data_IF_583769902714
#
_entry.id   IF_583769902714
#
_cell.length_a   1.000
_cell.length_b   1.000
_cell.length_c   1.000
_cell.angle_alpha   90.00
_cell.angle_beta   90.00
_cell.angle_gamma   90.00
#
_symmetry.space_group_name_H-M   'P 1'
#
loop_
_entity.id
_entity.type
_entity.pdbx_description
1 polymer ?
#
# COMPACT_ATOMS: atom_id res chain seq x y z
N UNK A 1 62.98 2.46 31.56
CA UNK A 1 63.89 1.76 30.73
C UNK A 1 62.92 1.66 29.69
N UNK A 2 62.61 2.31 28.71
CA UNK A 2 63.59 2.43 27.23
C UNK A 2 63.41 0.81 26.73
N UNK A 3 63.04 0.71 25.91
CA UNK A 3 63.23 1.51 23.94
C UNK A 3 62.28 0.82 23.24
N UNK A 4 61.80 2.08 22.26
CA UNK A 4 61.49 1.95 20.80
C UNK A 4 62.50 1.66 20.22
N UNK A 5 62.91 1.01 18.67
CA UNK A 5 63.15 1.45 17.39
C UNK A 5 62.62 1.31 16.39
N UNK A 6 62.18 1.93 15.57
CA UNK A 6 61.60 1.68 13.94
C UNK A 6 62.78 1.17 13.16
N UNK A 7 62.65 0.71 11.82
CA UNK A 7 63.19 1.55 10.41
C UNK A 7 62.38 0.68 9.62
N UNK A 8 62.02 1.28 8.21
CA UNK A 8 62.28 1.01 7.08
C UNK A 8 63.75 1.36 6.18
N UNK A 9 64.08 0.75 5.50
CA UNK A 9 64.39 1.82 3.90
C UNK A 9 63.59 0.68 3.19
N UNK A 10 62.72 0.63 1.89
CA UNK A 10 63.42 1.63 0.37
C UNK A 10 64.24 1.22 -0.73
N UNK A 11 63.60 1.07 -1.38
CA UNK A 11 63.93 0.90 -2.80
C UNK A 11 65.23 0.29 -3.55
N UNK A 12 64.89 0.22 -4.81
CA UNK A 12 65.44 -0.03 -5.75
C UNK A 12 64.68 -0.52 -6.95
N UNK A 13 65.10 0.33 -8.58
CA UNK A 13 64.04 0.04 -9.42
C UNK A 13 65.23 -0.36 -10.60
N UNK A 14 64.77 -1.07 -11.72
CA UNK A 14 65.09 -1.06 -13.02
C UNK A 14 64.15 -1.84 -13.85
N UNK A 15 63.73 -1.28 -14.83
CA UNK A 15 63.38 -1.55 -16.13
C UNK A 15 64.50 -2.31 -17.40
N UNK A 16 63.93 -3.15 -18.19
CA UNK A 16 64.13 -3.36 -19.62
C UNK A 16 63.58 -4.14 -20.22
N UNK A 17 62.05 -3.35 -21.02
CA UNK A 17 61.98 -3.45 -22.32
C UNK A 17 63.30 -4.53 -23.42
N UNK A 18 62.56 -5.20 -24.19
CA UNK A 18 61.56 -5.31 -24.68
C UNK A 18 61.79 -6.67 -26.27
N UNK A 19 60.65 -7.14 -27.14
CA UNK A 19 60.36 -6.55 -27.98
C UNK A 19 60.07 -7.77 -29.69
N UNK A 20 58.95 -7.69 -29.74
CA UNK A 20 57.88 -8.11 -31.39
C UNK A 20 58.21 -9.59 -31.33
N UNK A 21 57.01 -10.01 -32.29
CA UNK A 21 56.22 -9.92 -33.69
C UNK A 21 55.57 -10.68 -33.81
N UNK A 22 54.45 -10.71 -34.44
CA UNK A 22 53.83 -10.49 -35.38
C UNK A 22 53.34 -12.02 -35.75
N UNK A 23 52.13 -12.15 -36.55
CA UNK A 23 52.00 -12.93 -37.70
C UNK A 23 50.41 -14.05 -37.19
N UNK A 24 49.04 -13.76 -37.60
CA UNK A 24 48.03 -13.62 -39.11
C UNK A 24 48.11 -14.90 -39.67
N UNK A 25 47.43 -15.67 -40.12
CA UNK A 25 46.67 -16.20 -41.51
C UNK A 25 45.04 -16.67 -41.14
N UNK A 26 44.09 -15.95 -42.03
CA UNK A 26 42.98 -16.86 -42.06
C UNK A 26 42.71 -17.93 -42.20
N UNK A 27 41.45 -18.98 -42.19
CA UNK A 27 41.03 -19.53 -43.48
C UNK A 27 39.43 -19.11 -43.33
N UNK A 28 39.10 -18.49 -44.84
CA UNK A 28 37.89 -18.95 -45.09
C UNK A 28 37.75 -19.77 -45.81
N UNK A 29 36.31 -20.20 -45.91
CA UNK A 29 35.79 -21.19 -47.17
C UNK A 29 34.04 -20.82 -46.97
N UNK A 30 33.87 -19.71 -48.40
CA UNK A 30 32.48 -19.81 -48.66
C UNK A 30 32.08 -20.90 -49.57
N UNK A 31 31.23 -21.99 -49.37
CA UNK A 31 30.78 -22.46 -50.48
C UNK A 31 28.64 -22.01 -50.61
N UNK A 32 28.97 -21.62 -52.56
CA UNK A 32 27.02 -20.97 -52.59
C UNK A 32 26.82 -22.25 -53.64
N UNK A 33 25.38 -22.04 -53.86
CA UNK A 33 24.25 -23.14 -54.68
C UNK A 33 24.15 -24.54 -54.26
N UNK A 34 22.62 -24.58 -54.10
CA UNK A 34 21.20 -24.28 -54.69
C UNK A 34 20.02 -24.68 -54.13
N UNK A 35 18.99 -23.91 -53.92
CA UNK A 35 17.75 -23.87 -54.57
C UNK A 35 17.07 -25.00 -53.61
N UNK A 36 15.88 -24.89 -52.65
CA UNK A 36 14.47 -25.30 -52.87
C UNK A 36 13.51 -24.11 -52.25
N UNK A 37 12.53 -23.26 -53.09
CA UNK A 37 11.57 -22.60 -52.08
C UNK A 37 10.28 -23.32 -51.91
N UNK A 38 10.10 -23.10 -50.83
CA UNK A 38 8.54 -23.20 -50.54
C UNK A 38 7.93 -22.50 -49.59
N UNK A 39 6.81 -22.15 -50.14
CA UNK A 39 6.46 -20.61 -49.49
C UNK A 39 5.54 -20.73 -48.96
N UNK A 40 5.83 -20.65 -47.35
CA UNK A 40 4.76 -20.40 -46.57
C UNK A 40 4.03 -18.63 -46.35
N UNK A 41 3.00 -18.86 -47.03
CA UNK A 41 1.86 -17.75 -46.84
C UNK A 41 1.65 -17.12 -45.51
N UNK A 42 2.56 -15.94 -44.67
CA UNK A 42 2.12 -15.10 -43.43
C UNK A 42 0.83 -14.54 -44.35
N UNK A 43 -0.30 -15.02 -44.21
CA UNK A 43 -1.08 -14.08 -44.29
C UNK A 43 -1.46 -13.02 -43.37
N UNK A 44 -0.59 -11.68 -43.11
CA UNK A 44 -0.70 -11.00 -42.48
C UNK A 44 -2.07 -10.46 -42.49
N UNK A 45 -2.75 -10.45 -41.48
CA UNK A 45 -4.34 -9.62 -41.24
C UNK A 45 -3.98 -8.77 -40.21
N UNK A 46 -4.36 -7.62 -40.75
CA UNK A 46 -4.10 -6.19 -40.43
C UNK A 46 -4.89 -6.53 -38.50
N UNK A 47 -4.08 -6.30 -37.83
CA UNK A 47 -5.20 -5.77 -36.88
C UNK A 47 -5.50 -4.53 -36.64
N UNK A 48 -6.66 -4.22 -36.61
CA UNK A 48 -7.00 -2.90 -36.47
C UNK A 48 -7.94 -2.98 -34.89
N UNK A 49 -6.85 -2.98 -33.54
CA UNK A 49 -6.86 -2.74 -32.62
C UNK A 49 -7.94 -1.53 -32.42
N UNK A 50 -8.84 -1.13 -32.16
CA UNK A 50 -10.33 -0.51 -32.28
C UNK A 50 -9.98 -0.33 -30.40
N UNK A 51 -8.73 0.74 -30.09
CA UNK A 51 -8.75 1.18 -29.08
C UNK A 51 -10.06 1.95 -28.84
N UNK A 52 -10.87 1.99 -28.26
CA UNK A 52 -11.84 3.25 -28.06
C UNK A 52 -10.95 3.68 -26.88
N UNK A 53 -11.12 5.01 -27.66
CA UNK A 53 -10.36 6.19 -26.53
C UNK A 53 -11.76 6.44 -25.62
N UNK A 54 -11.29 5.79 -24.23
CA UNK A 54 -11.68 5.87 -22.92
C UNK A 54 -11.57 7.38 -22.59
N UNK A 55 -12.10 8.15 -22.62
CA UNK A 55 -12.11 9.21 -22.11
C UNK A 55 -12.11 9.71 -20.62
N UNK A 56 -10.41 10.06 -20.19
CA UNK A 56 -10.53 10.48 -18.75
C UNK A 56 -11.99 10.30 -18.26
N UNK A 57 -13.08 9.72 -17.33
CA UNK A 57 -13.94 10.08 -16.49
C UNK A 57 -13.24 11.24 -15.21
N UNK A 58 -14.04 12.06 -15.36
CA UNK A 58 -13.56 13.13 -14.09
C UNK A 58 -14.81 12.48 -13.20
N UNK A 59 -14.63 12.32 -12.08
CA UNK A 59 -15.63 11.98 -11.13
C UNK A 59 -16.30 13.66 -10.67
N UNK A 60 -17.30 13.59 -10.76
CA UNK A 60 -18.42 15.05 -10.21
C UNK A 60 -17.76 15.27 -8.93
N UNK A 61 -17.67 16.21 -8.90
CA UNK A 61 -17.13 16.85 -6.94
C UNK A 61 -18.48 16.95 -5.97
N UNK A 62 -18.06 15.95 -5.36
CA UNK A 62 -19.57 15.57 -3.78
C UNK A 62 -20.44 14.66 -4.33
N UNK A 63 -20.11 13.67 -3.86
CA UNK A 63 -21.34 12.21 -3.42
C UNK A 63 -21.24 12.12 -2.96
N UNK A 64 -20.71 13.02 -1.53
CA UNK A 64 -21.28 12.89 -0.22
C UNK A 64 -22.36 13.42 0.57
N UNK A 65 -23.30 14.02 -0.41
CA UNK A 65 -24.42 14.63 0.05
C UNK A 65 -25.86 14.22 -0.05
N UNK A 66 -25.99 13.52 -0.64
CA UNK A 66 -27.41 12.83 -1.41
C UNK A 66 -26.71 11.09 -0.79
N UNK A 67 -27.27 10.89 0.54
CA UNK A 67 -27.46 9.29 0.99
C UNK A 67 -29.16 9.46 0.54
N UNK A 68 -29.92 8.33 -0.02
CA UNK A 68 -31.40 8.04 -0.04
C UNK A 68 -31.51 7.46 1.48
N UNK A 69 -32.48 8.03 2.73
CA UNK A 69 -32.37 7.86 3.84
C UNK A 69 -33.37 6.32 3.90
N UNK A 70 -32.17 5.28 3.95
CA UNK A 70 -32.35 4.13 3.79
C UNK A 70 -32.68 3.64 5.70
N UNK A 71 -34.09 3.50 5.71
CA UNK A 71 -34.43 3.79 7.27
C UNK A 71 -34.00 1.83 8.36
N UNK A 72 -33.38 2.73 9.04
CA UNK A 72 -32.95 1.49 10.28
C UNK A 72 -33.72 0.51 10.09
N UNK A 73 -34.54 -0.69 9.40
CA UNK A 73 -35.04 -1.55 9.44
C UNK A 73 -34.24 -3.04 9.94
N UNK A 74 -34.24 -3.08 10.92
CA UNK A 74 -33.37 -4.27 12.12
C UNK A 74 -34.81 -5.22 11.88
N UNK A 75 -34.59 -5.47 10.75
CA UNK A 75 -34.81 -7.13 10.90
C UNK A 75 -33.35 -7.99 10.24
N UNK A 76 -33.17 -9.28 11.03
CA UNK A 76 -32.28 -10.15 10.74
C UNK A 76 -31.95 -10.26 9.09
N UNK A 77 -30.77 -9.62 8.88
CA UNK A 77 -30.45 -10.35 7.19
C UNK A 77 -30.51 -11.67 7.15
N UNK A 78 -30.78 -12.46 7.18
CA UNK A 78 -30.56 -14.23 7.38
C UNK A 78 -29.90 -14.58 5.91
N UNK A 79 -29.31 -13.74 4.80
CA UNK A 79 -29.02 -13.45 3.93
C UNK A 79 -27.09 -13.83 3.95
N UNK A 80 -27.03 -13.58 5.25
CA UNK A 80 -25.32 -13.09 5.03
C UNK A 80 -24.87 -14.86 6.21
N UNK A 81 -23.48 -15.32 5.71
CA UNK A 81 -23.13 -17.07 5.89
C UNK A 81 -22.92 -17.10 7.47
N UNK A 82 -23.02 -18.00 8.22
CA UNK A 82 -23.00 -18.14 9.23
C UNK A 82 -21.06 -18.18 9.43
N UNK A 83 -20.40 -17.26 10.16
CA UNK A 83 -19.17 -17.83 9.80
C UNK A 83 -18.43 -16.48 11.07
N UNK A 84 -17.14 -16.63 11.79
CA UNK A 84 -16.43 -15.95 11.90
C UNK A 84 -15.54 -14.93 11.58
N UNK A 85 -16.38 -14.14 11.29
CA UNK A 85 -15.92 -13.38 9.94
C UNK A 85 -14.19 -12.20 9.74
N UNK A 86 -14.28 -12.10 11.65
CA UNK A 86 -12.69 -11.74 12.11
C UNK A 86 -12.16 -12.51 12.17
N UNK A 87 -12.19 -14.05 12.21
CA UNK A 87 -10.95 -15.01 12.51
C UNK A 87 -10.83 -15.29 10.84
N UNK A 88 -11.40 -15.09 10.07
CA UNK A 88 -11.78 -14.96 8.02
C UNK A 88 -10.81 -14.31 7.96
N UNK A 89 -10.95 -12.95 8.43
CA UNK A 89 -10.02 -11.72 8.39
C UNK A 89 -8.44 -12.30 8.49
N UNK A 90 -8.43 -12.32 9.69
CA UNK A 90 -6.91 -13.07 10.48
C UNK A 90 -6.28 -13.62 9.30
N UNK A 91 -7.39 -14.84 9.47
CA UNK A 91 -6.41 -15.64 8.13
C UNK A 91 -6.27 -15.32 6.57
N UNK A 92 -6.67 -14.54 5.90
CA UNK A 92 -6.34 -14.34 5.00
C UNK A 92 -5.27 -13.14 5.44
N UNK A 93 -5.48 -12.30 5.98
CA UNK A 93 -4.03 -10.89 6.31
C UNK A 93 -2.94 -12.24 6.65
N UNK A 94 -3.03 -12.94 7.46
CA UNK A 94 -1.85 -13.84 7.62
C UNK A 94 -1.28 -14.40 6.62
N UNK A 95 -2.07 -14.94 5.80
CA UNK A 95 -2.00 -15.76 4.74
C UNK A 95 -1.07 -15.05 3.58
N UNK A 96 -1.43 -13.45 3.20
CA UNK A 96 -1.21 -12.72 2.43
C UNK A 96 -0.02 -12.60 3.01
N UNK A 97 0.67 -12.06 4.49
CA UNK A 97 1.79 -11.81 4.42
C UNK A 97 2.93 -12.74 4.49
N UNK A 98 2.36 -14.08 4.84
CA UNK A 98 3.17 -14.98 4.92
C UNK A 98 3.61 -15.26 3.22
N UNK A 99 2.35 -15.41 2.42
CA UNK A 99 3.16 -15.17 0.96
C UNK A 99 3.92 -14.21 1.03
N UNK A 100 3.86 -12.61 0.94
CA UNK A 100 4.57 -11.67 0.63
C UNK A 100 5.68 -11.47 0.75
N UNK A 101 6.07 -12.18 1.71
CA UNK A 101 7.57 -12.44 2.80
C UNK A 101 8.17 -13.37 1.90
N UNK A 102 7.62 -14.34 1.82
CA UNK A 102 8.19 -15.61 0.94
C UNK A 102 8.66 -14.69 0.06
N UNK A 103 8.03 -13.93 -1.17
CA UNK A 103 8.53 -13.68 -1.99
C UNK A 103 9.80 -12.79 -2.04
N UNK A 104 9.07 -11.86 -0.92
CA UNK A 104 10.32 -10.62 -0.74
C UNK A 104 10.63 -10.37 0.95
N UNK A 105 11.39 -10.82 1.71
CA UNK A 105 11.51 -11.07 3.34
C UNK A 105 11.23 -9.69 3.34
N UNK A 106 11.86 -8.48 3.20
CA UNK A 106 11.70 -7.26 3.48
C UNK A 106 10.34 -6.55 3.07
N UNK A 107 9.21 -6.97 2.18
CA UNK A 107 8.26 -6.52 1.97
C UNK A 107 7.31 -6.08 3.22
N UNK A 108 6.66 -4.80 4.03
CA UNK A 108 6.13 -4.26 4.39
C UNK A 108 4.75 -4.32 4.36
N UNK A 109 3.90 -5.31 5.43
CA UNK A 109 2.44 -5.33 5.40
C UNK A 109 1.81 -4.38 7.08
N UNK A 110 1.58 -3.37 6.40
CA UNK A 110 0.85 -2.34 7.42
C UNK A 110 -0.85 -2.50 7.50
N UNK A 111 -1.65 -2.77 8.22
CA UNK A 111 -2.99 -3.21 8.62
C UNK A 111 -3.74 -1.42 8.74
N UNK A 112 -4.44 -1.53 8.00
CA UNK A 112 -5.59 0.04 8.44
C UNK A 112 -6.60 0.20 9.36
N UNK A 113 -6.44 0.68 10.13
CA UNK A 113 -7.91 0.45 11.18
C UNK A 113 -7.70 -1.21 11.74
N UNK A 114 -9.04 -1.75 12.32
CA UNK A 114 -9.01 -2.97 12.50
C UNK A 114 -7.70 -3.27 13.78
N UNK A 115 -7.92 -2.57 14.41
CA UNK A 115 -7.17 -2.72 15.98
C UNK A 115 -7.52 -4.23 16.68
N UNK A 116 -8.93 -4.09 16.97
CA UNK A 116 -9.60 -5.39 17.71
C UNK A 116 -9.32 -7.02 17.23
N UNK A 117 -9.09 -6.89 16.26
CA UNK A 117 -8.26 -8.00 15.19
C UNK A 117 -7.17 -8.31 16.22
N UNK A 118 -6.47 -7.47 16.53
CA UNK A 118 -5.23 -7.72 17.41
C UNK A 118 -5.95 -9.10 18.65
N UNK A 119 -6.78 -9.00 18.88
CA UNK A 119 -7.60 -10.10 19.81
C UNK A 119 -8.31 -10.83 19.28
N UNK A 120 -8.68 -12.28 20.28
CA UNK A 120 -10.05 -12.71 20.09
C UNK A 120 -10.41 -13.20 21.19
N UNK A 121 -11.66 -13.84 21.47
CA UNK A 121 -12.20 -14.46 22.15
C UNK A 121 -12.37 -16.18 22.09
N UNK A 122 -12.10 -16.74 22.65
CA UNK A 122 -12.19 -18.33 22.50
C UNK A 122 -13.94 -18.30 22.76
N UNK A 123 -14.12 -19.39 21.93
CA UNK A 123 -15.79 -19.89 22.26
C UNK A 123 -16.25 -20.09 23.37
N UNK A 124 -16.87 -20.04 24.20
CA UNK A 124 -16.94 -21.06 25.60
C UNK A 124 -18.40 -20.56 26.40
N UNK A 125 -19.18 -21.25 26.83
CA UNK A 125 -19.88 -20.86 28.02
C UNK A 125 -20.20 -19.53 28.68
N UNK A 126 -19.08 -19.20 29.35
CA UNK A 126 -18.85 -18.32 30.29
C UNK A 126 -17.10 -17.45 29.64
N UNK A 127 -17.88 -17.04 28.94
CA UNK A 127 -16.70 -15.57 28.08
C UNK A 127 -16.56 -14.21 28.37
N UNK A 128 -16.17 -13.22 28.38
CA UNK A 128 -16.59 -11.86 28.63
C UNK A 128 -15.29 -11.47 27.74
N UNK A 129 -15.54 -9.95 27.35
CA UNK A 129 -14.25 -9.08 26.72
C UNK A 129 -13.10 -9.01 27.85
N UNK A 130 -12.94 -9.43 28.90
CA UNK A 130 -12.15 -9.70 29.35
C UNK A 130 -11.03 -10.99 29.59
N UNK A 131 -11.42 -11.64 28.85
CA UNK A 131 -10.73 -13.45 28.38
C UNK A 131 -10.59 -13.09 27.01
N UNK A 132 -10.22 -11.64 26.16
CA UNK A 132 -9.41 -11.51 25.07
C UNK A 132 -8.09 -11.55 24.94
N UNK A 133 -7.59 -12.74 23.87
CA UNK A 133 -6.38 -13.17 24.00
C UNK A 133 -5.56 -12.73 23.04
N UNK A 134 -4.61 -12.18 22.98
CA UNK A 134 -3.65 -12.12 21.66
C UNK A 134 -3.59 -12.38 20.84
N UNK A 135 -4.01 -12.59 19.40
CA UNK A 135 -4.01 -12.85 18.39
C UNK A 135 -2.66 -12.75 17.65
N UNK A 136 -1.65 -13.80 18.24
CA UNK A 136 -0.25 -13.98 18.00
C UNK A 136 -0.06 -13.95 16.38
N UNK A 137 -0.47 -14.64 16.00
CA UNK A 137 -0.80 -15.55 14.56
C UNK A 137 -0.69 -13.66 13.42
N UNK A 138 -1.68 -13.22 14.16
CA UNK A 138 -2.34 -11.90 13.17
C UNK A 138 -1.33 -10.91 13.31
N UNK A 139 -1.25 -10.87 15.00
CA UNK A 139 0.15 -9.62 15.54
C UNK A 139 1.21 -10.18 14.71
N UNK A 140 1.90 -11.03 14.36
CA UNK A 140 3.36 -11.58 13.92
C UNK A 140 3.19 -11.61 12.13
N UNK A 141 2.28 -11.26 11.58
CA UNK A 141 2.16 -10.56 10.12
C UNK A 141 2.50 -9.50 9.73
N UNK A 142 2.30 -8.89 10.88
CA UNK A 142 2.04 -7.53 10.70
C UNK A 142 3.33 -6.55 10.83
N UNK A 143 4.19 -5.81 10.02
CA UNK A 143 5.23 -4.79 10.46
C UNK A 143 4.65 -3.65 11.27
N UNK A 144 3.50 -2.89 10.89
CA UNK A 144 2.50 -1.91 11.06
C UNK A 144 1.04 -1.36 11.29
N UNK A 145 0.49 -0.68 12.06
CA UNK A 145 -0.64 -0.22 11.68
C UNK A 145 -0.97 1.07 10.95
N UNK A 146 -1.42 1.77 10.56
CA UNK A 146 -1.90 3.30 10.22
C UNK A 146 -3.84 3.31 10.84
N UNK A 147 -3.94 3.98 11.84
CA UNK A 147 -4.86 4.30 12.21
C UNK A 147 -5.55 5.87 11.74
N UNK A 148 -6.86 5.43 11.19
CA UNK A 148 -7.31 6.91 10.95
C UNK A 148 -8.02 7.51 11.52
N UNK A 149 -7.85 8.89 11.82
CA UNK A 149 -8.50 10.01 12.65
C UNK A 149 -8.30 9.55 14.35
N UNK A 150 -7.41 9.17 14.44
CA UNK A 150 -7.07 8.85 16.18
C UNK A 150 -7.61 9.76 16.90
N UNK A 151 -7.44 11.15 16.56
CA UNK A 151 -7.72 12.10 17.32
C UNK A 151 -8.90 13.67 16.58
N UNK A 152 -8.40 13.58 15.57
CA UNK A 152 -8.79 14.45 14.66
C UNK A 152 -9.67 14.25 13.26
N UNK A 153 -10.79 14.24 12.76
CA UNK A 153 -11.54 13.93 11.83
C UNK A 153 -12.13 13.02 11.27
N UNK A 154 -12.79 12.11 12.39
CA UNK A 154 -13.66 10.50 12.35
C UNK A 154 -14.87 11.05 11.93
N UNK A 155 -15.86 12.08 13.01
CA UNK A 155 -17.21 12.35 12.07
C UNK A 155 -17.05 14.18 11.56
N UNK A 156 -16.21 13.97 10.58
CA UNK A 156 -15.79 15.11 9.67
C UNK A 156 -14.56 15.97 10.13
N UNK A 157 -14.05 16.32 8.93
CA UNK A 157 -12.99 17.44 8.92
C UNK A 157 -12.66 18.74 10.18
N UNK A 158 -11.28 18.30 10.52
CA UNK A 158 -11.22 19.22 12.19
C UNK A 158 -11.75 18.81 13.08
N UNK A 159 -12.88 18.08 12.88
CA UNK A 159 -13.12 17.47 14.53
C UNK A 159 -12.55 16.42 15.22
N UNK A 160 -12.64 17.25 16.66
CA UNK A 160 -12.59 16.20 17.58
C UNK A 160 -13.14 14.69 17.24
N UNK A 161 -12.34 13.73 17.08
CA UNK A 161 -12.57 12.21 17.47
C UNK A 161 -13.56 12.14 18.56
N UNK A 162 -14.00 11.31 19.50
CA UNK A 162 -15.08 10.79 20.06
C UNK A 162 -14.19 10.87 21.40
N UNK A 163 -14.51 10.78 22.76
CA UNK A 163 -13.61 10.24 23.27
C UNK A 163 -13.92 8.73 23.43
N UNK A 164 -15.13 8.16 23.45
CA UNK A 164 -14.67 6.45 23.81
C UNK A 164 -14.17 6.06 22.70
N UNK A 165 -14.17 6.82 21.63
CA UNK A 165 -13.32 6.08 20.22
C UNK A 165 -11.63 6.26 20.60
N UNK A 166 -11.16 6.95 21.12
CA UNK A 166 -9.79 8.10 21.21
C UNK A 166 -9.70 6.42 22.22
N UNK A 167 -10.40 6.31 23.54
CA UNK A 167 -9.78 4.93 24.24
C UNK A 167 -10.13 3.72 23.56
N UNK A 168 -11.17 3.61 23.23
CA UNK A 168 -11.05 2.14 22.05
C UNK A 168 -9.96 1.74 21.52
N UNK A 169 -9.37 2.76 20.97
CA UNK A 169 -8.07 2.67 20.06
C UNK A 169 -6.91 2.70 21.14
N UNK A 170 -6.50 3.16 22.08
CA UNK A 170 -5.82 3.95 23.41
C UNK A 170 -5.69 2.17 23.80
N UNK A 171 -6.44 1.44 24.17
CA UNK A 171 -6.00 0.21 24.68
C UNK A 171 -5.39 -0.65 23.98
N UNK A 172 -5.59 -0.81 22.48
CA UNK A 172 -5.41 -1.49 21.81
C UNK A 172 -3.65 -1.34 21.43
N UNK A 173 -3.78 0.12 21.17
CA UNK A 173 -2.48 0.29 20.78
C UNK A 173 -1.30 0.46 21.95
N UNK A 174 -1.69 0.49 23.19
CA UNK A 174 -0.65 0.28 24.35
C UNK A 174 -0.70 -1.31 24.53
N UNK A 175 -1.07 -1.81 24.32
CA UNK A 175 -1.04 -3.55 23.95
C UNK A 175 -0.21 -3.79 22.97
N UNK A 176 -0.33 -2.78 22.09
CA UNK A 176 0.97 -3.36 21.14
C UNK A 176 2.30 -2.79 20.74
N UNK A 177 2.14 -1.31 21.96
CA UNK A 177 3.64 -0.81 22.21
C UNK A 177 4.93 -1.61 22.25
N UNK A 178 4.85 -2.59 22.47
CA UNK A 178 6.05 -3.51 23.42
C UNK A 178 6.00 -4.64 21.88
N UNK A 179 5.57 -4.85 20.81
CA UNK A 179 5.66 -6.04 19.77
C UNK A 179 6.60 -5.70 18.73
N UNK A 180 7.25 -4.50 18.55
CA UNK A 180 8.18 -3.54 17.71
C UNK A 180 7.83 -3.06 16.54
N UNK A 181 6.19 -3.12 16.74
CA UNK A 181 5.21 -2.49 16.01
C UNK A 181 5.47 -0.92 15.43
N UNK A 182 5.65 -0.83 13.84
CA UNK A 182 5.22 0.98 13.60
C UNK A 182 4.11 1.24 13.68
N UNK A 183 4.00 2.31 13.94
CA UNK A 183 2.12 3.30 14.12
C UNK A 183 2.61 4.57 13.29
N UNK A 184 1.18 3.85 12.65
CA UNK A 184 1.08 5.18 11.40
C UNK A 184 -0.11 6.30 11.61
N UNK A 185 -0.19 7.43 11.60
CA UNK A 185 -1.28 8.38 12.65
C UNK A 185 -2.12 9.51 11.77
N UNK A 186 -3.05 9.09 11.03
CA UNK A 186 -3.68 10.35 10.01
C UNK A 186 -5.04 10.99 10.82
N UNK A 187 -4.53 12.33 10.72
CA UNK A 187 -5.69 12.89 11.42
C UNK A 187 -6.58 13.85 10.10
N UNK A 188 -7.35 14.21 9.72
CA UNK A 188 -8.03 14.81 9.10
C UNK A 188 -7.86 16.37 9.78
N UNK A 189 -7.22 17.04 9.22
CA UNK A 189 -7.15 18.37 9.81
C UNK A 189 -5.80 18.69 9.34
N UNK A 190 -6.32 20.89 9.10
CA UNK A 190 -5.54 21.73 8.71
C UNK A 190 -4.99 22.43 9.58
N UNK A 191 -5.03 22.58 10.56
CA UNK A 191 -5.08 23.19 12.08
C UNK A 191 -4.04 22.92 12.60
N UNK A 192 -2.47 23.99 12.41
CA UNK A 192 -0.81 23.55 13.45
C UNK A 192 -2.17 23.23 15.12
N UNK A 193 -2.87 24.26 15.47
CA UNK A 193 -2.87 23.55 17.27
C UNK A 193 -3.53 21.98 17.10
N UNK A 194 -4.20 21.42 16.09
CA UNK A 194 -4.74 20.15 16.23
C UNK A 194 -3.61 19.36 16.10
N UNK A 195 -3.20 19.68 15.10
CA UNK A 195 -1.58 18.97 14.32
C UNK A 195 -0.60 18.65 16.00
N UNK A 196 -0.60 19.95 17.09
CA UNK A 196 0.46 19.87 17.60
C UNK A 196 0.01 19.33 19.07
N UNK A 197 -1.35 19.32 19.20
CA UNK A 197 -2.38 18.55 19.98
C UNK A 197 -2.29 16.74 20.30
N UNK A 198 -2.85 16.33 18.84
CA UNK A 198 -2.60 14.88 18.22
C UNK A 198 -1.29 14.40 18.86
N UNK A 199 -0.08 15.01 18.01
CA UNK A 199 1.82 15.01 18.09
C UNK A 199 1.66 14.83 19.82
N UNK A 200 1.07 15.81 20.52
CA UNK A 200 1.92 15.69 22.16
C UNK A 200 0.83 14.37 22.30
N UNK A 201 -0.31 14.47 22.36
CA UNK A 201 -1.07 12.88 22.69
C UNK A 201 -0.40 11.60 22.88
N UNK A 202 -0.14 11.66 21.62
CA UNK A 202 0.18 10.22 20.88
C UNK A 202 1.71 10.23 21.28
N UNK A 203 2.77 11.17 21.87
CA UNK A 203 3.96 10.96 21.62
C UNK A 203 4.93 9.87 22.78
N UNK A 204 4.21 8.79 23.23
CA UNK A 204 4.82 8.05 24.24
C UNK A 204 4.52 6.83 22.80
N UNK A 205 3.79 6.65 22.07
CA UNK A 205 3.53 5.55 21.06
C UNK A 205 4.85 6.02 20.23
N UNK A 206 5.13 6.89 19.97
CA UNK A 206 6.48 7.55 18.85
C UNK A 206 5.93 7.34 17.43
N UNK A 207 4.34 7.80 17.05
CA UNK A 207 4.40 7.08 16.06
C UNK A 207 4.66 8.05 14.79
N UNK A 208 4.68 7.67 13.64
CA UNK A 208 4.60 8.45 12.35
C UNK A 208 3.23 9.24 12.26
N UNK A 209 3.00 10.59 12.19
CA UNK A 209 2.31 11.53 11.99
C UNK A 209 1.77 12.28 10.37
N UNK A 210 0.85 12.20 10.16
CA UNK A 210 0.29 12.44 8.92
C UNK A 210 -1.05 13.59 8.94
N UNK A 211 -1.31 14.87 8.63
CA UNK A 211 -2.13 15.73 8.71
C UNK A 211 -2.64 15.73 7.54
N UNK A 212 -3.93 15.36 7.18
CA UNK A 212 -4.34 15.04 6.01
C UNK A 212 -5.15 16.38 5.28
N UNK A 213 -4.70 16.39 4.23
CA UNK A 213 -5.38 18.25 3.92
C UNK A 213 -6.79 18.28 3.48
N UNK A 214 -7.45 19.43 3.68
CA UNK A 214 -8.95 19.42 2.90
C UNK A 214 -9.04 19.35 1.76
N UNK A 215 -10.54 19.81 1.67
CA UNK A 215 -11.94 19.54 2.29
C UNK A 215 -12.18 18.39 2.65
N UNK A 216 -12.21 16.92 1.76
CA UNK A 216 -12.68 15.81 1.48
C UNK A 216 -12.56 14.81 2.15
N UNK A 217 -11.67 14.67 2.84
CA UNK A 217 -10.74 13.33 3.54
C UNK A 217 -10.42 12.14 2.71
N UNK A 218 -10.45 12.71 0.88
CA UNK A 218 -10.17 11.83 0.00
C UNK A 218 -8.67 11.63 -0.44
N UNK A 219 -7.84 12.08 0.90
CA UNK A 219 -6.60 12.17 0.14
C UNK A 219 -5.95 12.46 -1.24
N UNK A 220 -6.73 13.10 -1.48
CA UNK A 220 -6.53 13.29 -2.86
C UNK A 220 -5.60 15.10 -3.18
N UNK A 221 -4.63 15.26 -2.28
CA UNK A 221 -3.20 16.32 -1.96
C UNK A 221 -2.38 15.76 -1.37
N UNK A 222 -1.04 16.85 -1.60
CA UNK A 222 -0.58 16.70 -0.25
C UNK A 222 -0.69 17.96 0.74
N UNK A 223 -0.35 17.71 2.08
CA UNK A 223 -0.36 18.62 3.17
C UNK A 223 0.28 19.93 2.64
N UNK A 224 -0.36 20.72 3.15
CA UNK A 224 -0.01 22.47 3.22
C UNK A 224 -0.08 23.07 4.39
N UNK A 225 0.09 22.10 5.15
CA UNK A 225 0.16 22.37 6.59
C UNK A 225 0.81 21.00 7.50
N UNK A 226 2.09 21.38 8.11
CA UNK A 226 3.07 22.07 7.57
C UNK A 226 3.39 22.36 6.29
N UNK A 227 3.96 23.00 5.71
CA UNK A 227 4.48 23.37 4.56
C UNK A 227 5.87 22.49 4.10
N UNK A 228 6.03 21.44 5.18
CA UNK A 228 7.18 20.83 4.87
C UNK A 228 7.16 19.86 5.94
N UNK A 229 7.75 18.51 5.22
CA UNK A 229 7.19 17.19 6.72
C UNK A 229 7.86 17.35 7.50
N UNK A 230 6.94 17.39 9.03
CA UNK A 230 7.91 17.62 10.52
C UNK A 230 9.03 16.20 10.28
N UNK A 231 9.86 16.44 10.99
CA UNK A 231 11.43 15.55 11.10
C UNK A 231 12.11 15.32 9.65
N UNK A 232 11.95 16.52 9.27
CA UNK A 232 12.52 16.07 7.62
C UNK A 232 13.60 15.33 7.63
N UNK A 233 14.57 14.24 6.95
CA UNK A 233 15.38 13.57 6.97
C UNK A 233 15.92 13.30 5.89
N UNK A 234 17.35 13.74 5.76
CA UNK A 234 18.35 13.65 4.96
C UNK A 234 18.42 11.84 4.90
N UNK A 235 18.66 11.10 5.45
CA UNK A 235 18.79 9.76 4.99
C UNK A 235 18.31 8.81 4.60
N UNK A 236 19.34 7.84 3.78
CA UNK A 236 18.51 6.21 3.34
C UNK A 236 17.69 5.77 4.10
N UNK A 237 16.32 5.30 3.53
CA UNK A 237 14.89 5.19 3.98
C UNK A 237 14.96 3.17 3.78
N UNK A 238 15.48 2.75 4.40
CA UNK A 238 15.28 1.10 3.25
C UNK A 238 14.10 0.06 4.47
N UNK A 239 13.61 0.70 5.72
CA UNK A 239 12.86 -0.03 6.23
C UNK A 239 12.03 1.12 7.33
N UNK A 240 10.63 0.67 7.48
CA UNK A 240 9.54 1.72 7.96
C UNK A 240 10.20 1.87 9.46
N UNK A 241 10.98 1.17 10.13
CA UNK A 241 11.86 1.86 11.20
C UNK A 241 12.03 2.98 10.98
N UNK A 242 13.30 3.00 10.30
CA UNK A 242 13.82 4.39 9.79
C UNK A 242 13.29 5.72 10.00
N UNK A 243 11.97 5.40 9.31
CA UNK A 243 11.09 6.78 8.51
C UNK A 243 10.68 7.36 9.85
N UNK A 244 10.81 8.93 9.75
CA UNK A 244 10.41 9.87 10.49
C UNK A 244 9.36 10.39 10.12
N UNK A 245 8.61 10.52 9.10
CA UNK A 245 7.47 11.39 8.49
C UNK A 245 7.15 10.18 7.36
N UNK A 246 5.64 10.52 6.65
CA UNK A 246 5.19 10.12 5.76
C UNK A 246 4.31 10.75 4.85
N UNK A 247 3.94 10.53 4.19
CA UNK A 247 2.45 11.34 2.96
C UNK A 247 1.67 9.96 2.47
N UNK A 248 0.67 10.32 2.76
CA UNK A 248 -0.37 9.24 2.43
C UNK A 248 -1.08 10.10 0.99
N UNK A 249 -1.39 10.06 0.00
CA UNK A 249 -2.31 10.54 -1.49
C UNK A 249 -2.68 8.79 -2.63
N UNK A 250 -4.02 8.72 -2.01
CA UNK A 250 -4.59 7.47 -2.69
C UNK A 250 -5.98 8.31 -3.84
N UNK A 251 -5.94 9.25 -3.54
CA UNK A 251 -6.91 9.82 -5.15
C UNK A 251 -5.65 11.08 -5.47
N UNK A 252 -5.47 10.38 -6.99
CA UNK A 252 -5.05 11.90 -7.71
C UNK A 252 -5.59 12.27 -9.03
N UNK A 253 -6.85 12.22 -8.96
CA UNK A 253 -8.11 13.10 -9.82
C UNK A 253 -6.99 14.63 -9.59
N UNK A 254 -7.63 15.33 -8.77
CA UNK A 254 -6.92 17.00 -8.45
C UNK A 254 -5.49 17.17 -8.84
N UNK A 255 -4.35 15.79 -9.57
CA UNK A 255 -3.49 16.88 -10.29
C UNK A 255 -3.65 16.37 -11.55
N UNK A 256 -4.67 16.45 -12.30
CA UNK A 256 -4.88 16.79 -13.65
C UNK A 256 -4.30 15.37 -14.48
N UNK A 257 -3.25 15.38 -14.37
CA UNK A 257 -2.34 13.73 -15.03
C UNK A 257 -1.51 13.35 -14.11
N UNK A 258 -0.71 12.57 -14.81
CA UNK A 258 -0.03 11.05 -13.79
C UNK A 258 1.63 11.93 -13.40
N UNK A 259 2.12 12.68 -15.03
CA UNK A 259 3.13 13.39 -14.56
C UNK A 259 3.23 14.72 -13.93
N UNK A 260 2.29 15.52 -13.86
CA UNK A 260 2.16 16.28 -12.45
C UNK A 260 1.83 15.57 -11.14
N UNK A 261 0.90 14.67 -10.76
CA UNK A 261 1.01 13.58 -9.51
C UNK A 261 2.22 13.28 -9.03
N UNK A 262 3.07 12.39 -10.52
CA UNK A 262 4.61 11.95 -9.86
C UNK A 262 5.36 13.10 -9.42
N UNK A 263 5.27 14.20 -10.13
CA UNK A 263 6.48 15.51 -10.23
C UNK A 263 6.07 16.01 -8.76
N UNK A 264 5.03 16.10 -8.46
CA UNK A 264 4.36 16.86 -6.79
C UNK A 264 4.83 16.01 -6.09
N UNK A 265 4.50 14.64 -5.85
CA UNK A 265 5.44 13.67 -4.98
C UNK A 265 6.50 13.65 -5.03
N UNK A 266 7.19 13.39 -5.98
CA UNK A 266 8.67 13.73 -6.42
C UNK A 266 9.50 15.14 -5.57
N UNK A 267 8.90 16.16 -5.60
CA UNK A 267 9.26 17.17 -5.28
C UNK A 267 9.33 17.22 -3.75
N UNK A 268 8.74 16.21 -3.33
CA UNK A 268 8.65 15.98 -1.11
C UNK A 268 9.90 15.25 -0.77
N UNK A 269 10.24 15.79 0.84
CA UNK A 269 11.58 15.26 1.50
C UNK A 269 10.64 14.09 2.50
N UNK A 270 9.33 13.35 2.04
CA UNK A 270 8.57 12.54 3.09
C UNK A 270 9.62 11.03 2.86
N UNK A 271 9.69 10.16 4.10
CA UNK A 271 10.43 9.30 4.59
C UNK A 271 9.65 7.88 3.98
N UNK A 272 8.53 8.39 3.39
CA UNK A 272 7.30 7.13 3.31
C UNK A 272 6.44 8.16 2.48
N UNK A 273 6.15 7.70 1.58
CA UNK A 273 4.84 7.82 0.60
C UNK A 273 3.95 6.53 0.26
N UNK A 274 2.95 6.52 0.79
CA UNK A 274 1.51 5.63 0.60
C UNK A 274 0.73 6.36 -0.26
N UNK A 275 0.91 5.44 -1.74
CA UNK A 275 -0.03 5.68 -2.66
C UNK A 275 -1.12 4.59 -3.28
N UNK A 276 -2.03 5.39 -4.29
CA UNK A 276 -2.28 4.25 -5.12
C UNK A 276 -1.37 3.91 -6.30
N UNK A 277 -1.61 2.48 -7.05
CA UNK A 277 -0.35 2.02 -8.05
C UNK A 277 -1.20 2.18 -8.85
N UNK A 278 -2.39 3.37 -9.23
CA UNK A 278 -2.92 4.09 -10.43
C UNK A 278 -3.38 5.55 -10.16
N UNK A 279 -2.57 6.15 -11.36
CA UNK A 279 -3.74 7.54 -11.15
C UNK A 279 -5.26 7.60 -11.73
N UNK A 280 -5.61 8.38 -10.83
CA UNK A 280 -7.32 7.94 -10.95
C UNK A 280 -8.10 6.74 -11.27
N UNK A 281 -7.29 5.68 -10.28
CA UNK A 281 -7.52 4.46 -10.38
C UNK A 281 -7.36 3.35 -11.29
N UNK A 282 -7.27 3.79 -12.29
CA UNK A 282 -7.43 2.96 -13.89
C UNK A 282 -5.99 2.94 -14.30
N UNK A 283 -4.77 3.94 -14.57
CA UNK A 283 -3.93 4.71 -15.03
C UNK A 283 -2.89 4.04 -14.16
N UNK A 284 -1.66 2.96 -14.62
CA UNK A 284 -1.06 2.46 -13.81
C UNK A 284 0.32 3.07 -13.78
N UNK A 285 0.85 3.49 -12.71
CA UNK A 285 2.10 3.53 -12.70
C UNK A 285 2.87 3.07 -12.98
N UNK A 286 4.21 3.46 -13.85
CA UNK A 286 5.27 2.66 -14.62
C UNK A 286 6.32 2.69 -13.97
N UNK A 287 7.46 1.52 -14.34
CA UNK A 287 8.59 1.64 -13.16
C UNK A 287 9.17 2.99 -13.17
N UNK A 288 9.38 3.80 -14.73
CA UNK A 288 10.01 5.40 -14.36
C UNK A 288 9.73 6.19 -13.45
N UNK A 289 8.14 5.93 -13.46
CA UNK A 289 7.25 6.74 -12.08
C UNK A 289 8.35 6.71 -11.02
N UNK A 290 7.77 5.00 -10.52
CA UNK A 290 8.63 4.76 -9.00
C UNK A 290 10.00 4.73 -8.96
N UNK A 291 10.61 4.71 -10.30
CA UNK A 291 12.34 5.33 -9.72
C UNK A 291 12.25 6.66 -9.64
N UNK A 292 11.21 7.88 -10.12
CA UNK A 292 11.40 8.95 -9.91
C UNK A 292 10.88 9.06 -8.65
N UNK A 293 9.54 8.53 -7.85
CA UNK A 293 9.51 8.56 -6.35
C UNK A 293 9.96 8.18 -5.75
N UNK A 294 11.21 6.83 -5.89
CA UNK A 294 12.06 6.42 -5.19
C UNK A 294 13.12 7.40 -4.19
N UNK A 295 12.99 8.60 -5.16
CA UNK A 295 14.11 9.78 -4.25
C UNK A 295 13.51 10.43 -3.90
N UNK A 296 13.46 11.14 -2.54
CA UNK A 296 13.28 12.40 -1.85
C UNK A 296 14.03 13.68 -2.90
N UNK A 297 12.95 14.99 -2.61
CA UNK A 297 13.54 16.19 -3.34
C UNK A 297 15.23 16.58 -2.90
N UNK A 298 15.29 15.85 -1.73
CA UNK A 298 17.08 15.77 -1.12
C UNK A 298 17.96 15.08 -1.90
N UNK A 299 17.44 14.16 -2.79
CA UNK A 299 17.89 13.19 -3.43
C UNK A 299 18.60 11.57 -2.48
N UNK A 300 17.65 11.57 -1.86
CA UNK A 300 17.79 10.47 -0.39
C UNK A 300 16.55 9.25 -0.94
N UNK A 301 17.18 8.24 -0.83
CA UNK A 301 15.85 7.32 -0.77
C UNK A 301 14.89 7.12 0.03
N UNK A 302 14.08 6.91 -0.70
CA UNK A 302 12.43 6.98 0.86
C UNK A 302 11.94 5.32 -0.01
N UNK A 303 10.97 4.85 0.66
CA UNK A 303 10.27 4.12 0.77
C UNK A 303 8.61 4.57 0.02
N UNK A 304 8.52 3.72 -1.01
CA UNK A 304 6.54 3.41 -1.04
C UNK A 304 6.26 2.28 -0.91
N UNK A 305 4.93 2.53 -0.28
CA UNK A 305 3.58 1.48 -0.25
C UNK A 305 2.76 1.58 -0.87
N UNK A 306 2.19 0.85 -1.30
CA UNK A 306 0.64 0.69 -2.29
C UNK A 306 -0.10 0.57 -1.02
N UNK A 307 -1.23 1.20 -1.11
CA UNK A 307 -2.80 1.26 -0.69
C UNK A 307 -3.44 0.73 -1.09
N UNK A 308 -3.76 -0.92 -0.55
CA UNK A 308 -4.80 -2.00 -1.35
C UNK A 308 -5.83 -2.43 -0.52
N UNK A 309 -7.04 -2.37 -1.07
CA UNK A 309 -8.50 -2.36 0.00
C UNK A 309 -8.46 -4.39 -0.47
N UNK A 310 -8.79 -5.19 0.82
CA UNK A 310 -8.96 -6.30 0.97
C UNK A 310 -10.13 -6.68 1.45
N UNK A 311 -10.89 -5.88 1.86
CA UNK A 311 -12.29 -6.09 1.87
C UNK A 311 -13.50 -5.78 1.06
N UNK A 312 -13.08 -4.88 0.22
CA UNK A 312 -14.38 -4.72 -0.89
C UNK A 312 -13.71 -4.68 -2.41
N UNK A 313 -14.10 -4.90 -3.68
CA UNK A 313 -13.83 -4.59 -4.43
C UNK A 313 -14.18 -3.87 -5.74
N UNK A 314 -13.42 -2.27 -6.05
CA UNK A 314 -13.68 -1.64 -6.61
C UNK A 314 -13.93 -1.84 -8.05
N UNK A 315 -14.93 -0.90 -8.48
CA UNK A 315 -15.48 -1.63 -9.68
C UNK A 315 -14.59 -0.65 -11.17
N UNK A 316 -13.78 -0.31 -10.55
CA UNK A 316 -12.97 0.72 -11.85
C UNK A 316 -11.37 0.04 -11.73
N UNK A 317 -11.57 -0.97 -11.44
CA UNK A 317 -10.22 -1.49 -11.20
C UNK A 317 -9.90 -2.49 -12.25
N UNK A 318 -9.10 -2.78 -12.75
CA UNK A 318 -8.19 -3.68 -13.49
C UNK A 318 -8.70 -5.29 -13.39
N UNK A 319 -8.87 -5.58 -12.09
CA UNK A 319 -9.59 -6.95 -12.45
C UNK A 319 -11.39 -6.91 -12.31
N UNK A 320 -11.35 -5.89 -12.10
CA UNK A 320 -13.29 -5.57 -12.32
C UNK A 320 -13.47 -6.16 -13.52
N UNK A 321 -14.28 -7.17 -13.88
CA UNK A 321 -14.79 -7.57 -15.15
C UNK A 321 -16.25 -6.80 -15.92
N UNK A 322 -16.37 -6.61 -16.60
CA UNK A 322 -17.42 -6.26 -17.57
C UNK A 322 -18.56 -7.24 -17.43
N UNK A 323 -18.90 -8.51 -16.74
CA UNK A 323 -20.22 -9.28 -17.05
C UNK A 323 -20.10 -8.94 -14.80
N UNK A 324 -19.21 -8.79 -14.61
CA UNK A 324 -19.40 -8.74 -12.92
C UNK A 324 -20.41 -7.58 -12.43
N UNK A 325 -20.92 -8.03 -11.34
CA UNK A 325 -22.00 -6.97 -10.74
C UNK A 325 -22.30 -7.88 -9.02
N UNK A 326 -23.11 -7.00 -8.30
CA UNK A 326 -23.70 -8.05 -6.89
C UNK A 326 -23.89 -8.86 -7.33
N UNK A 327 -23.78 -10.01 -6.59
CA UNK A 327 -24.12 -11.88 -6.54
C UNK A 327 -23.63 -12.59 -7.79
N UNK A 328 -22.60 -11.83 -8.70
CA UNK A 328 -22.05 -12.65 -9.97
C UNK A 328 -20.60 -12.24 -10.03
N UNK A 329 -19.60 -12.45 -9.88
CA UNK A 329 -19.28 -13.66 -9.14
C UNK A 329 -19.66 -13.78 -8.01
N UNK A 330 -19.94 -15.17 -7.53
CA UNK A 330 -20.67 -15.34 -5.99
C UNK A 330 -19.65 -14.69 -4.79
N UNK A 331 -18.67 -14.32 -4.90
CA UNK A 331 -17.78 -13.96 -3.95
C UNK A 331 -18.17 -12.16 -3.87
N UNK A 332 -18.74 -11.69 -4.95
CA UNK A 332 -18.75 -10.28 -4.89
C UNK A 332 -20.87 -9.82 -4.16
N UNK A 333 -20.24 -9.60 -3.43
CA UNK A 333 -22.14 -9.13 -2.40
C UNK A 333 -22.24 -7.88 -3.28
N UNK A 334 -23.46 -7.12 -1.84
CA UNK A 334 -23.94 -6.10 -2.21
C UNK A 334 -22.76 -4.79 -2.23
N UNK A 335 -23.34 -3.84 -2.85
CA UNK A 335 -22.82 -2.11 -2.76
C UNK A 335 -22.74 -2.04 -1.49
N UNK A 336 -21.13 -1.60 -0.95
CA UNK A 336 -20.69 -0.70 -0.11
C UNK A 336 -20.66 0.60 -0.03
N UNK A 337 -21.43 0.69 0.90
CA UNK A 337 -22.10 2.48 1.15
C UNK A 337 -21.11 3.25 2.21
N UNK A 338 -19.80 2.50 2.86
CA UNK A 338 -19.40 3.11 3.20
C UNK A 338 -17.75 3.42 2.80
N UNK A 339 -17.75 2.72 1.41
CA UNK A 339 -16.71 2.93 0.03
C UNK A 339 -15.98 4.24 0.40
N UNK A 340 -14.83 4.22 0.14
CA UNK A 340 -14.63 5.96 0.20
C UNK A 340 -14.72 6.59 -0.93
N UNK A 341 -14.84 5.77 -2.34
CA UNK A 341 -15.09 6.63 -3.75
C UNK A 341 -16.84 6.33 -4.13
N UNK A 342 -17.35 5.48 -3.26
CA UNK A 342 -19.09 4.76 -3.59
C UNK A 342 -18.98 4.01 -4.62
N UNK A 343 -17.99 3.35 -5.31
CA UNK A 343 -18.06 2.25 -6.16
C UNK A 343 -17.21 0.65 -6.12
N UNK A 344 -17.54 0.31 -5.02
CA UNK A 344 -17.53 -0.20 -4.63
C UNK A 344 -18.15 -1.72 -3.77
N UNK A 345 -18.00 -2.82 -3.92
CA UNK A 345 -19.11 -3.83 -3.57
C UNK A 345 -17.99 -4.71 -2.35
N UNK A 346 -18.93 -5.26 -1.04
CA UNK A 346 -18.19 -6.20 -0.18
C UNK A 346 -18.30 -7.87 -0.90
N UNK A 347 -16.81 -8.02 -0.33
CA UNK A 347 -16.81 -9.57 -1.01
C UNK A 347 -16.45 -10.48 0.19
N UNK A 348 -16.56 -11.33 -0.69
CA UNK A 348 -16.27 -12.72 0.63
C UNK A 348 -14.85 -12.96 0.28
N UNK A 349 -14.03 -12.41 1.45
CA UNK A 349 -13.23 -12.10 1.42
C UNK A 349 -12.10 -13.44 1.76
N UNK A 350 -12.67 -14.14 2.70
CA UNK A 350 -12.33 -15.73 2.92
C UNK A 350 -12.52 -16.68 1.74
N UNK A 351 -13.11 -16.48 0.49
CA UNK A 351 -12.96 -17.12 -0.89
C UNK A 351 -11.99 -17.35 -1.54
N UNK A 352 -11.27 -17.85 -1.42
CA UNK A 352 -10.24 -18.59 -2.89
C UNK A 352 -9.98 -17.41 -4.08
N UNK A 353 -11.28 -17.30 -4.66
CA UNK A 353 -11.77 -16.55 -6.02
C UNK A 353 -10.89 -15.19 -5.62
N UNK A 354 -11.16 -14.52 -4.70
CA UNK A 354 -11.58 -13.11 -4.33
C UNK A 354 -9.92 -13.21 -4.25
N UNK A 355 -9.27 -13.98 -3.05
CA UNK A 355 -7.55 -13.97 -2.36
C UNK A 355 -6.59 -14.12 -3.41
N UNK A 356 -6.99 -14.83 -4.94
CA UNK A 356 -5.88 -15.64 -5.59
C UNK A 356 -6.20 -13.89 -6.69
N UNK A 357 -7.25 -12.61 -6.62
CA UNK A 357 -7.05 -11.86 -7.33
C UNK A 357 -5.82 -11.08 -6.83
N UNK A 358 -6.15 -11.12 -5.26
CA UNK A 358 -5.29 -9.97 -4.60
C UNK A 358 -3.95 -10.78 -4.15
N UNK A 359 -3.61 -11.92 -3.73
CA UNK A 359 -2.16 -12.58 -3.83
C UNK A 359 -2.27 -13.92 -3.69
N UNK A 360 -1.43 -14.63 -3.87
CA UNK A 360 -0.89 -16.09 -3.94
C UNK A 360 -0.90 -16.30 -5.09
N UNK A 361 -0.74 -15.79 -6.16
CA UNK A 361 -0.13 -16.33 -7.59
C UNK A 361 0.55 -14.89 -8.35
N UNK A 362 1.65 -14.84 -9.33
CA UNK A 362 2.23 -13.98 -10.13
C UNK A 362 1.67 -12.83 -10.39
N UNK A 363 0.27 -13.13 -10.91
CA UNK A 363 -0.64 -12.57 -11.59
C UNK A 363 -1.58 -11.62 -10.66
N UNK A 364 -1.42 -12.03 -9.56
CA UNK A 364 -2.33 -11.08 -8.62
C UNK A 364 -1.88 -9.85 -8.17
N UNK A 365 -2.43 -9.15 -7.24
CA UNK A 365 -2.68 -7.99 -7.38
C UNK A 365 -1.11 -7.23 -6.40
N UNK A 366 -1.12 -8.01 -5.32
CA UNK A 366 0.44 -7.79 -4.35
C UNK A 366 1.35 -8.45 -4.98
N UNK A 367 1.40 -9.04 -6.37
CA UNK A 367 2.67 -9.41 -7.37
C UNK A 367 2.93 -8.75 -7.82
N UNK A 368 1.83 -8.03 -8.83
CA UNK A 368 2.28 -6.60 -9.55
C UNK A 368 2.74 -5.32 -8.61
N UNK A 369 2.37 -5.46 -7.67
CA UNK A 369 3.01 -4.25 -6.89
C UNK A 369 4.13 -4.27 -6.34
N UNK A 370 4.83 -5.73 -6.00
CA UNK A 370 6.26 -5.95 -5.72
C UNK A 370 6.90 -5.80 -7.36
N UNK A 371 6.36 -6.17 -8.60
CA UNK A 371 7.04 -6.00 -9.69
C UNK A 371 7.47 -4.55 -10.03
N UNK A 372 6.47 -3.71 -9.66
CA UNK A 372 6.38 -2.37 -10.13
C UNK A 372 7.28 -1.64 -9.27
N UNK A 373 7.82 -2.04 -7.77
CA UNK A 373 8.53 -1.50 -7.30
C UNK A 373 8.20 -1.07 -5.65
N UNK A 374 6.83 -1.15 -5.32
CA UNK A 374 6.74 -1.08 -3.83
C UNK A 374 7.34 -1.94 -2.84
N UNK A 375 7.71 -0.99 -1.65
CA UNK A 375 8.26 -1.71 -0.62
C UNK A 375 7.58 -2.43 0.38
N UNK A 376 6.56 -2.26 0.12
CA UNK A 376 5.20 -2.80 1.30
C UNK A 376 3.67 -2.51 0.49
N UNK A 377 2.62 -2.61 1.54
CA UNK A 377 1.22 -2.89 1.38
C UNK A 377 0.71 -1.90 2.76
N UNK A 378 -0.28 -0.81 2.31
CA UNK A 378 -1.12 -0.86 3.69
C UNK A 378 -2.62 -1.43 3.20
N UNK A 379 -3.25 -2.16 3.93
CA UNK A 379 -3.96 -2.84 3.54
C UNK A 379 -5.31 -2.20 4.69
N UNK A 380 -6.38 -2.29 3.11
CA UNK A 380 -7.39 -1.37 3.76
C UNK A 380 -8.72 -2.11 4.06
N UNK A 381 -10.05 -1.98 4.33
CA UNK A 381 -11.17 -2.98 4.36
C UNK A 381 -10.69 -4.12 5.66
N UNK A 382 -9.95 -3.91 6.02
CA UNK A 382 -9.13 -5.01 7.01
C UNK A 382 -11.00 -4.96 8.46
N UNK A 383 -11.46 -4.06 8.43
CA UNK A 383 -12.47 -3.55 9.22
C UNK A 383 -13.77 -4.02 8.48
N UNK A 384 -14.03 -4.27 7.08
CA UNK A 384 -15.06 -4.86 7.11
C UNK A 384 -15.67 -5.94 7.48
N UNK A 385 -15.09 -6.77 7.89
CA UNK A 385 -15.41 -8.14 8.69
C UNK A 385 -16.41 -7.62 9.86
N UNK A 386 -17.10 -6.68 10.39
CA UNK A 386 -17.99 -5.44 11.17
C UNK A 386 -18.84 -5.72 10.44
N UNK A 387 -19.68 -5.47 9.22
CA UNK A 387 -20.60 -5.36 8.04
C UNK A 387 -21.20 -6.90 8.19
N UNK A 388 -20.34 -7.31 7.81
CA UNK A 388 -20.71 -9.28 7.60
C UNK A 388 -20.93 -9.76 9.07
N UNK A 389 -20.88 -9.24 10.42
CA UNK A 389 -20.88 -9.47 11.20
C UNK A 389 -21.93 -8.94 12.44
N UNK A 390 -22.31 -8.02 11.51
CA UNK A 390 -23.58 -7.01 11.80
C UNK A 390 -24.52 -7.68 11.25
N UNK A 391 -25.65 -8.34 12.24
CA UNK A 391 -26.79 -9.57 11.69
C UNK A 391 -27.89 -8.53 12.88
#
# INVERSE_FOLDING_TARGET
MVSALALRPAGFTRRHQSETASGWRLFSRSFFLAGLMAGLMISSLPFHANAQQLEPFVPPANSLSNSPDVGDNKDEDDSKPKRDFAEEMRKMIVSLSRWAKNQRSDFSIIAMNGLDLTTFIEPGLFVTKSDAKPARNFIRALDGFLVEAPRYGRDGYNKETAEGEVKYDQQYLERLSNTGMRFFMLDYTDKMENIRKSRQNLKDLDPLYYAAPPPDMQLSALAKVPSTPFNENPFVIDTIHKARNYAMVIDSAPFGNKDAYVNALANTNYDILILDAFHRGTVPLTFDDMRKLRYKKLGTPRLLLAYVDVGTAQTYRYYWRADWRAGSPDFISSASNTGRWGQENHVYYWEPQWQNIIFGNANSYVAGLMQLGFDGIVIDGVDDYRWWADQ
#
